data_IF_989279988684
#
_entry.id   IF_989279988684
#
_cell.length_a   1.000
_cell.length_b   1.000
_cell.length_c   1.000
_cell.angle_alpha   90.00
_cell.angle_beta   90.00
_cell.angle_gamma   90.00
#
_symmetry.space_group_name_H-M   'P 1'
#
loop_
_entity.id
_entity.type
_entity.pdbx_description
1 polymer ?
#
# COMPACT_ATOMS: atom_id res chain seq x y z
N UNK A 1 -7.65 -1.04 -11.78
CA UNK A 1 -6.24 -2.29 -11.77
C UNK A 1 -7.03 -3.65 -10.97
N UNK A 2 -7.95 -3.79 -10.00
CA UNK A 2 -7.99 -4.23 -8.81
C UNK A 2 -8.74 -5.22 -9.56
N UNK A 3 -10.00 -4.84 -10.30
CA UNK A 3 -10.90 -5.50 -10.98
C UNK A 3 -10.46 -6.28 -12.60
N UNK A 4 -9.50 -5.33 -13.16
CA UNK A 4 -8.97 -5.40 -14.73
C UNK A 4 -8.10 -6.31 -14.23
N UNK A 5 -7.20 -6.81 -13.36
CA UNK A 5 -6.06 -7.42 -13.13
C UNK A 5 -6.48 -8.67 -11.88
N UNK A 6 -7.46 -9.09 -11.84
CA UNK A 6 -8.31 -10.06 -10.99
C UNK A 6 -7.62 -11.58 -11.20
N UNK A 7 -7.68 -11.64 -12.61
CA UNK A 7 -7.07 -13.23 -12.53
C UNK A 7 -5.56 -13.36 -13.33
N UNK A 8 -5.33 -11.88 -12.81
CA UNK A 8 -3.52 -11.64 -13.24
C UNK A 8 -2.74 -12.34 -12.00
N UNK A 9 -1.98 -13.92 -12.56
CA UNK A 9 -1.34 -14.27 -11.45
C UNK A 9 0.04 -13.90 -11.21
N UNK A 10 0.60 -13.73 -10.26
CA UNK A 10 2.04 -13.12 -10.31
C UNK A 10 2.40 -13.96 -8.99
N UNK A 11 4.10 -14.23 -8.74
CA UNK A 11 4.24 -14.11 -7.46
C UNK A 11 4.31 -13.31 -6.10
N UNK A 12 4.15 -13.73 -5.13
CA UNK A 12 3.57 -12.75 -3.88
C UNK A 12 4.75 -13.01 -3.78
N UNK A 13 5.29 -12.22 -2.86
CA UNK A 13 6.83 -11.58 -2.16
C UNK A 13 6.72 -10.95 -0.35
N UNK A 14 7.26 -11.92 0.23
CA UNK A 14 7.47 -11.79 1.64
C UNK A 14 8.89 -11.73 2.10
N UNK A 15 9.20 -10.71 3.08
CA UNK A 15 10.40 -10.44 2.72
C UNK A 15 11.49 -10.46 2.10
N UNK A 16 11.21 -9.74 0.61
CA UNK A 16 11.36 -9.88 -0.30
C UNK A 16 11.73 -10.76 -1.44
N UNK A 17 11.24 -12.17 -0.82
CA UNK A 17 11.51 -13.49 -1.40
C UNK A 17 10.55 -14.05 -2.43
N UNK A 18 10.42 -14.67 -3.32
CA UNK A 18 9.39 -14.67 -3.91
C UNK A 18 8.45 -16.02 -2.78
N UNK A 19 6.93 -16.10 -2.73
CA UNK A 19 6.47 -17.24 -1.75
C UNK A 19 5.13 -17.55 -2.67
N UNK A 20 4.02 -17.85 -2.01
CA UNK A 20 3.22 -18.64 -3.04
C UNK A 20 2.35 -17.43 -3.68
N UNK A 21 1.80 -17.95 -5.11
CA UNK A 21 1.45 -17.55 -6.14
C UNK A 21 0.33 -16.44 -5.04
N UNK A 22 -0.03 -14.98 -5.79
CA UNK A 22 -1.55 -14.19 -5.38
C UNK A 22 -1.93 -13.52 -6.82
N UNK A 23 -2.45 -12.88 -6.75
CA UNK A 23 -2.66 -11.88 -8.59
C UNK A 23 -2.64 -10.35 -7.73
N UNK A 24 -1.94 -9.92 -9.43
CA UNK A 24 -2.25 -8.28 -9.17
C UNK A 24 -3.23 -7.61 -8.49
N UNK A 25 -4.86 -8.06 -9.06
CA UNK A 25 -5.82 -7.39 -8.38
C UNK A 25 -5.87 -7.92 -7.14
N UNK A 26 -5.19 -8.74 -6.28
CA UNK A 26 -5.44 -8.23 -4.87
C UNK A 26 -4.30 -7.71 -4.09
N UNK A 27 -3.34 -7.51 -5.00
CA UNK A 27 -2.52 -6.37 -4.43
C UNK A 27 -2.85 -5.06 -4.53
N UNK A 28 -3.35 -4.66 -5.80
CA UNK A 28 -4.23 -3.22 -6.14
C UNK A 28 -5.47 -3.40 -5.71
N UNK A 29 -6.08 -4.37 -4.79
CA UNK A 29 -7.59 -4.27 -3.96
C UNK A 29 -6.92 -4.07 -2.38
N UNK A 30 -5.32 -4.30 -2.38
CA UNK A 30 -5.02 -4.03 -0.86
C UNK A 30 -4.89 -2.44 -0.84
N UNK A 31 -3.82 -1.66 -2.02
CA UNK A 31 -3.75 -0.52 -2.21
C UNK A 31 -5.42 0.04 -2.29
N UNK A 32 -6.28 0.05 -2.57
CA UNK A 32 -7.55 0.74 -2.64
C UNK A 32 -8.25 0.85 -1.45
N UNK A 33 -7.99 -0.42 -0.64
CA UNK A 33 -8.53 0.07 0.59
C UNK A 33 -7.91 0.68 1.28
N UNK A 34 -6.51 0.52 1.79
CA UNK A 34 -6.03 1.37 2.33
C UNK A 34 -5.87 3.18 1.88
N UNK A 35 -6.26 3.28 0.58
CA UNK A 35 -6.41 4.65 -0.12
C UNK A 35 -8.00 4.95 0.82
N UNK A 36 -9.23 4.36 0.92
CA UNK A 36 -10.31 4.35 1.02
C UNK A 36 -10.47 4.89 2.36
N UNK A 37 -9.49 3.98 3.24
CA UNK A 37 -9.56 4.21 4.62
C UNK A 37 -8.66 5.61 4.79
N UNK A 38 -7.99 5.95 4.41
CA UNK A 38 -7.31 7.46 4.77
C UNK A 38 -8.13 8.54 4.35
N UNK A 39 -8.98 8.25 3.14
CA UNK A 39 -10.25 9.12 2.75
C UNK A 39 -10.79 9.12 3.77
N UNK A 40 -11.40 8.16 3.92
CA UNK A 40 -12.46 8.40 5.48
C UNK A 40 -11.78 8.88 6.44
N UNK A 41 -10.74 8.62 7.22
CA UNK A 41 -9.71 9.22 8.17
C UNK A 41 -9.97 10.95 7.81
N UNK A 42 -9.55 11.15 6.92
CA UNK A 42 -9.67 12.71 6.26
C UNK A 42 -10.75 12.90 6.54
N UNK A 43 -11.61 12.72 5.85
CA UNK A 43 -13.00 13.23 5.87
C UNK A 43 -13.68 13.94 7.34
N UNK A 44 -13.44 12.20 8.11
CA UNK A 44 -13.81 12.43 9.92
C UNK A 44 -13.16 13.63 10.34
N UNK A 45 -11.93 13.54 9.89
CA UNK A 45 -11.23 14.72 10.69
C UNK A 45 -11.41 16.38 10.02
N UNK A 46 -11.78 16.29 8.83
CA UNK A 46 -12.23 17.49 8.16
C UNK A 46 -13.80 18.21 9.46
N UNK A 47 -14.48 16.99 8.76
CA UNK A 47 -15.79 17.56 9.54
C UNK A 47 -16.15 17.87 11.08
N UNK A 48 -14.44 17.54 11.68
CA UNK A 48 -14.88 17.41 13.15
C UNK A 48 -13.46 18.19 14.16
N UNK A 49 -12.94 18.25 12.83
CA UNK A 49 -11.60 19.22 13.96
C UNK A 49 -11.41 20.48 13.18
N UNK A 50 -11.75 20.77 11.88
CA UNK A 50 -11.66 22.34 11.66
C UNK A 50 -12.60 23.00 12.08
N UNK A 51 -12.09 24.26 12.78
CA UNK A 51 -12.91 25.14 14.04
C UNK A 51 -12.10 26.21 13.61
N UNK A 52 -12.74 27.38 13.74
CA UNK A 52 -12.00 28.72 14.19
C UNK A 52 -11.41 28.87 15.08
N UNK A 53 -10.32 29.55 15.27
CA UNK A 53 -9.21 30.16 16.42
C UNK A 53 -9.32 31.45 16.14
N UNK A 54 -9.88 32.21 17.23
CA UNK A 54 -10.25 33.41 17.74
C UNK A 54 -10.39 33.35 19.28
N UNK A 55 -9.27 34.26 19.85
CA UNK A 55 -9.10 33.98 21.19
C UNK A 55 -8.98 35.61 21.42
N UNK A 56 -8.76 36.91 21.08
CA UNK A 56 -7.84 37.79 21.19
C UNK A 56 -6.75 37.32 21.95
N UNK A 57 -6.38 38.17 23.00
CA UNK A 57 -4.91 38.11 23.26
C UNK A 57 -4.73 37.03 24.15
N UNK A 58 -5.57 36.81 25.52
CA UNK A 58 -5.35 36.00 26.58
C UNK A 58 -6.73 34.77 26.24
N UNK A 59 -7.63 34.50 25.40
CA UNK A 59 -8.46 33.41 25.44
C UNK A 59 -10.06 34.38 25.83
N UNK A 60 -10.05 35.43 26.08
CA UNK A 60 -11.37 36.04 27.04
C UNK A 60 -11.44 37.05 25.99
N UNK A 61 -11.82 37.38 24.64
CA UNK A 61 -11.96 38.10 23.70
C UNK A 61 -12.47 39.63 24.54
N UNK A 62 -11.55 40.04 25.85
CA UNK A 62 -12.19 40.80 26.39
C UNK A 62 -12.17 42.49 25.84
N UNK A 63 -11.70 42.59 24.72
CA UNK A 63 -12.14 43.87 23.85
C UNK A 63 -13.76 43.83 23.61
N UNK A 64 -13.83 42.56 22.75
CA UNK A 64 -15.58 42.53 22.38
C UNK A 64 -16.56 42.01 24.00
N UNK A 65 -16.48 41.95 24.98
CA UNK A 65 -16.97 42.00 25.68
C UNK A 65 -17.75 40.20 25.60
N UNK A 66 -19.13 40.59 26.15
CA UNK A 66 -20.20 39.58 26.20
C UNK A 66 -20.31 38.99 24.49
N UNK A 67 -20.49 40.03 23.54
CA UNK A 67 -20.62 39.80 22.11
C UNK A 67 -19.50 38.74 21.28
N UNK A 68 -18.34 39.01 22.32
CA UNK A 68 -17.19 37.70 21.75
C UNK A 68 -17.58 36.52 21.69
N UNK A 69 -18.48 35.54 21.60
CA UNK A 69 -19.13 34.21 21.82
C UNK A 69 -19.58 34.75 20.12
N UNK A 70 -20.54 35.17 20.26
CA UNK A 70 -21.17 35.78 19.09
C UNK A 70 -20.54 35.97 17.69
N UNK A 71 -19.61 36.67 17.63
CA UNK A 71 -18.78 37.39 16.72
C UNK A 71 -17.94 36.12 16.32
N UNK A 72 -17.34 35.36 17.65
CA UNK A 72 -16.80 33.80 16.49
C UNK A 72 -17.63 33.21 16.24
N UNK A 73 -19.24 32.96 16.20
CA UNK A 73 -19.72 32.03 15.59
C UNK A 73 -20.45 32.71 14.21
N UNK A 74 -20.31 34.23 14.30
CA UNK A 74 -20.66 34.63 12.20
C UNK A 74 -19.08 34.10 11.65
N UNK A 75 -18.28 34.64 12.58
CA UNK A 75 -17.06 34.35 11.86
C UNK A 75 -16.88 32.83 11.37
N UNK A 76 -17.04 31.99 12.22
CA UNK A 76 -16.97 30.60 12.04
C UNK A 76 -18.13 30.06 11.24
N UNK A 77 -19.22 30.55 10.71
CA UNK A 77 -20.31 30.79 9.53
C UNK A 77 -19.86 31.08 8.34
N UNK A 78 -19.13 32.04 8.12
CA UNK A 78 -18.34 32.60 7.21
C UNK A 78 -17.11 31.64 6.75
N UNK A 79 -16.50 31.11 7.49
CA UNK A 79 -15.44 30.38 7.00
C UNK A 79 -15.98 28.92 6.66
N UNK A 80 -17.33 28.60 6.85
CA UNK A 80 -17.47 27.28 6.86
C UNK A 80 -16.57 26.06 7.75
N UNK A 81 -16.14 26.74 9.06
CA UNK A 81 -15.50 26.36 10.03
C UNK A 81 -16.64 26.05 11.09
N UNK A 82 -15.96 24.98 12.14
CA UNK A 82 -16.79 24.65 13.02
C UNK A 82 -16.91 25.89 14.25
N UNK A 83 -17.95 26.13 15.44
CA UNK A 83 -17.30 26.90 16.94
C UNK A 83 -16.72 25.95 17.42
N UNK A 84 -15.39 26.12 18.03
CA UNK A 84 -15.37 25.73 19.89
C UNK A 84 -15.62 26.02 20.29
N UNK A 85 -15.81 24.70 21.98
CA UNK A 85 -16.27 25.13 23.02
C UNK A 85 -15.23 26.94 23.29
N UNK A 86 -13.95 26.66 23.29
CA UNK A 86 -13.32 27.86 24.09
C UNK A 86 -12.18 27.81 22.94
N UNK A 87 -11.65 28.95 22.79
CA UNK A 87 -10.44 29.35 22.01
C UNK A 87 -9.41 27.94 22.27
N UNK A 88 -8.64 27.64 21.10
CA UNK A 88 -8.26 26.68 21.66
C UNK A 88 -6.45 27.12 21.07
N UNK A 89 -5.89 28.08 21.19
CA UNK A 89 -4.34 28.44 20.92
C UNK A 89 -3.22 27.97 21.27
N UNK A 90 -3.50 27.55 22.59
CA UNK A 90 -2.74 26.22 23.33
C UNK A 90 -3.20 25.04 23.87
N UNK A 91 -4.45 25.06 23.21
CA UNK A 91 -4.83 23.32 22.75
C UNK A 91 -4.38 22.93 21.47
N UNK A 92 -3.54 21.97 21.54
CA UNK A 92 -2.78 22.00 20.16
C UNK A 92 -3.52 20.19 19.54
N UNK A 93 -4.35 19.78 20.24
CA UNK A 93 -5.23 18.15 19.69
C UNK A 93 -5.61 18.19 18.74
N UNK A 94 -6.22 19.71 17.73
CA UNK A 94 -6.84 20.04 16.79
C UNK A 94 -5.64 19.71 15.61
N UNK A 95 -4.59 20.15 15.87
CA UNK A 95 -3.48 20.16 14.89
C UNK A 95 -2.98 18.81 15.17
N UNK A 96 -2.65 17.92 16.00
CA UNK A 96 -2.16 16.42 16.21
C UNK A 96 -3.21 15.83 15.44
N UNK A 97 -4.34 15.76 15.65
CA UNK A 97 -4.76 15.31 14.83
C UNK A 97 -5.04 15.33 13.41
N UNK A 98 -5.13 16.21 12.95
CA UNK A 98 -4.81 16.84 11.50
C UNK A 98 -3.76 16.62 11.00
N UNK A 99 -2.56 16.48 11.47
CA UNK A 99 -1.06 16.36 11.20
C UNK A 99 -1.16 14.60 11.34
N UNK A 100 -1.49 13.76 11.97
CA UNK A 100 -1.64 12.19 11.97
C UNK A 100 -2.15 11.35 10.87
N UNK A 101 -3.58 12.47 10.76
CA UNK A 101 -4.06 11.91 9.35
C UNK A 101 -3.84 12.26 8.26
N UNK A 102 -2.86 13.18 7.90
CA UNK A 102 -2.23 13.44 6.97
C UNK A 102 -0.63 12.63 6.63
N UNK A 103 -0.40 11.82 7.93
CA UNK A 103 0.40 10.89 8.23
C UNK A 103 0.34 10.04 7.71
N UNK A 104 -0.96 9.71 7.56
CA UNK A 104 -1.87 8.11 7.31
C UNK A 104 -1.90 7.96 5.85
N UNK A 105 -2.73 9.22 5.47
CA UNK A 105 -2.46 9.61 4.38
C UNK A 105 -0.79 8.95 3.08
N UNK A 106 -0.11 9.83 3.69
CA UNK A 106 1.32 9.47 3.24
C UNK A 106 1.71 8.33 3.58
N UNK A 107 1.94 8.00 4.59
CA UNK A 107 2.15 6.01 4.77
C UNK A 107 1.67 5.14 3.45
N UNK A 108 -0.08 5.27 3.12
CA UNK A 108 -0.56 4.89 2.03
C UNK A 108 0.25 4.72 0.53
N UNK A 109 0.07 5.77 0.33
CA UNK A 109 0.73 6.56 -0.29
C UNK A 109 2.36 6.19 -0.96
N UNK A 110 2.94 6.16 0.60
CA UNK A 110 4.40 5.16 0.49
C UNK A 110 4.41 4.00 0.35
N UNK A 111 3.36 3.09 0.44
CA UNK A 111 3.56 1.63 0.49
C UNK A 111 3.05 1.60 -0.79
N UNK A 112 2.20 2.39 -1.27
CA UNK A 112 1.85 1.97 -3.12
C UNK A 112 3.01 2.33 -3.45
N UNK A 113 4.07 3.45 -3.47
CA UNK A 113 4.86 3.99 -4.35
C UNK A 113 6.45 2.58 -3.97
N UNK A 114 6.46 2.38 -2.98
CA UNK A 114 7.49 1.56 -2.53
C UNK A 114 6.94 0.10 -3.14
N UNK A 115 5.83 -0.70 -3.28
CA UNK A 115 5.27 -1.52 -4.07
C UNK A 115 5.72 -1.49 -5.87
N UNK A 116 5.62 0.00 -6.41
CA UNK A 116 5.67 0.14 -7.47
C UNK A 116 7.03 0.24 -7.73
N UNK A 117 7.81 0.70 -6.71
CA UNK A 117 9.22 0.89 -7.21
C UNK A 117 10.66 -0.57 -6.99
N UNK A 118 9.66 -1.15 -6.06
CA UNK A 118 10.28 -2.90 -6.46
C UNK A 118 9.58 -3.87 -7.44
N UNK A 119 8.57 -3.71 -8.04
CA UNK A 119 7.80 -4.40 -8.94
C UNK A 119 8.54 -3.72 -10.48
N UNK A 120 8.98 -2.68 -10.94
CA UNK A 120 9.70 -1.58 -11.60
C UNK A 120 11.11 -2.16 -11.98
N UNK A 121 12.11 -2.61 -10.83
CA UNK A 121 13.55 -2.73 -10.86
C UNK A 121 13.82 -4.07 -12.26
N UNK A 122 13.99 -3.30 -12.83
CA UNK A 122 14.91 -4.09 -14.11
C UNK A 122 14.86 -5.82 -14.16
N UNK A 123 14.97 -6.15 -12.91
CA UNK A 123 15.60 -7.70 -13.12
C UNK A 123 14.10 -8.37 -12.68
N UNK A 124 12.86 -7.35 -12.10
CA UNK A 124 11.35 -7.40 -12.06
C UNK A 124 10.30 -7.10 -12.85
N UNK A 125 10.68 -6.40 -13.16
CA UNK A 125 9.93 -5.96 -14.08
C UNK A 125 8.19 -5.90 -14.47
N UNK A 126 7.73 -5.96 -13.37
CA UNK A 126 6.25 -6.18 -13.71
C UNK A 126 5.49 -5.20 -13.78
N UNK A 127 5.78 -4.03 -13.46
CA UNK A 127 5.55 -2.75 -13.67
C UNK A 127 6.02 -1.63 -13.98
N UNK A 128 5.67 -0.94 -14.77
CA UNK A 128 6.09 0.10 -15.63
C UNK A 128 5.23 1.79 -15.30
N UNK A 129 5.78 3.11 -15.35
CA UNK A 129 5.15 4.23 -15.62
C UNK A 129 4.98 4.52 -17.03
N UNK A 130 3.80 4.50 -17.30
CA UNK A 130 4.21 5.03 -19.02
C UNK A 130 4.08 6.40 -19.07
N UNK A 131 4.30 6.74 -20.26
CA UNK A 131 5.01 8.02 -20.88
C UNK A 131 3.63 8.91 -21.00
N UNK A 132 2.74 8.21 -20.73
CA UNK A 132 1.06 9.58 -20.86
C UNK A 132 0.60 9.69 -19.52
N UNK A 133 0.41 10.51 -18.95
CA UNK A 133 -0.25 11.18 -17.95
C UNK A 133 -1.47 11.80 -18.21
N UNK A 134 -2.52 12.34 -17.57
CA UNK A 134 -3.65 13.05 -17.60
C UNK A 134 -3.66 13.84 -18.46
N UNK A 135 -2.51 14.65 -18.98
CA UNK A 135 -2.66 16.45 -19.37
C UNK A 135 -1.72 15.58 -20.49
N UNK A 136 -1.89 14.39 -21.33
CA UNK A 136 -0.98 14.16 -22.42
C UNK A 136 0.23 13.46 -22.43
N UNK A 137 0.88 13.69 -23.57
CA UNK A 137 2.15 12.59 -23.65
C UNK A 137 3.45 13.30 -22.96
N UNK A 138 3.77 13.23 -21.26
CA UNK A 138 4.57 13.70 -21.25
C UNK A 138 6.11 12.74 -20.26
N UNK A 139 7.07 12.29 -21.81
CA UNK A 139 8.18 11.14 -21.63
C UNK A 139 9.02 11.71 -20.06
N UNK A 140 8.56 10.91 -18.86
CA UNK A 140 9.41 11.02 -17.67
C UNK A 140 9.92 9.85 -17.45
N UNK A 141 10.65 9.82 -17.22
CA UNK A 141 12.01 8.49 -16.41
C UNK A 141 12.97 8.58 -17.16
N UNK A 142 12.81 8.64 -18.73
CA UNK A 142 14.02 8.36 -19.58
C UNK A 142 15.00 8.76 -19.38
N UNK A 143 15.92 7.91 -19.71
CA UNK A 143 17.83 8.42 -19.34
C UNK A 143 18.16 9.06 -20.74
N UNK A 144 18.95 10.45 -20.69
CA UNK A 144 19.51 10.58 -21.93
C UNK A 144 20.71 10.04 -22.96
N UNK A 145 21.60 8.95 -21.73
CA UNK A 145 22.91 7.53 -22.28
C UNK A 145 22.18 6.47 -22.16
N UNK A 146 21.09 6.22 -21.86
CA UNK A 146 20.28 5.12 -22.10
C UNK A 146 19.36 4.62 -22.67
N UNK A 147 18.56 4.65 -23.85
CA UNK A 147 17.14 4.63 -24.30
C UNK A 147 16.14 3.54 -23.22
N UNK A 148 16.54 2.72 -23.15
CA UNK A 148 16.14 1.64 -22.48
C UNK A 148 15.98 1.88 -21.05
N UNK A 149 16.06 2.38 -20.56
CA UNK A 149 16.04 2.77 -19.20
C UNK A 149 15.00 3.98 -18.71
N UNK A 150 13.77 3.00 -18.34
CA UNK A 150 12.74 3.76 -17.51
C UNK A 150 12.43 3.48 -16.09
N UNK A 151 12.99 5.48 -15.73
CA UNK A 151 12.67 5.06 -13.96
C UNK A 151 11.48 5.64 -13.31
N UNK A 152 11.12 4.90 -12.66
CA UNK A 152 9.72 5.15 -12.16
C UNK A 152 9.39 6.69 -11.11
N UNK A 153 9.16 7.81 -11.81
CA UNK A 153 9.76 8.90 -11.21
C UNK A 153 8.50 9.10 -10.34
N UNK A 154 7.29 9.26 -10.72
CA UNK A 154 6.13 9.49 -9.91
C UNK A 154 6.32 8.81 -8.70
N UNK A 155 6.32 7.38 -8.78
CA UNK A 155 6.67 7.04 -7.33
C UNK A 155 8.03 6.96 -6.50
N UNK A 156 8.83 7.31 -7.29
CA UNK A 156 9.72 8.27 -6.35
C UNK A 156 10.35 9.63 -6.16
N UNK A 157 9.32 10.40 -6.58
CA UNK A 157 8.46 11.91 -5.95
C UNK A 157 7.97 11.65 -4.99
N UNK A 158 6.70 11.01 -5.03
CA UNK A 158 5.81 10.03 -3.39
C UNK A 158 6.82 9.80 -2.63
N UNK A 159 7.79 9.08 -2.62
CA UNK A 159 8.65 8.15 -1.56
C UNK A 159 9.43 9.77 -1.41
N UNK A 160 10.13 10.92 -1.95
CA UNK A 160 10.44 11.38 -1.48
C UNK A 160 9.73 12.65 -0.53
N UNK A 161 8.62 12.75 -1.16
CA UNK A 161 7.73 13.37 -0.18
C UNK A 161 7.59 12.51 1.12
N UNK A 162 6.74 11.52 1.01
CA UNK A 162 6.25 10.97 2.56
C UNK A 162 7.60 10.28 2.89
N UNK A 163 8.98 10.17 3.27
CA UNK A 163 9.74 9.98 3.90
C UNK A 163 10.16 11.49 4.85
N UNK A 164 9.73 12.69 4.47
CA UNK A 164 10.16 13.75 5.62
C UNK A 164 9.05 13.76 6.38
N UNK A 165 7.92 13.48 6.35
CA UNK A 165 6.41 13.30 6.90
C UNK A 165 6.63 12.97 8.63
N UNK A 166 7.22 12.02 8.82
CA UNK A 166 7.09 11.48 10.42
C UNK A 166 7.96 12.63 11.23
N UNK A 167 9.01 12.95 10.86
CA UNK A 167 10.09 13.84 11.68
C UNK A 167 8.95 15.00 11.78
N UNK A 168 8.26 15.49 10.58
CA UNK A 168 7.34 17.16 10.49
C UNK A 168 5.94 16.25 11.58
N UNK A 169 5.54 15.23 11.72
CA UNK A 169 4.50 15.29 12.93
C UNK A 169 5.04 14.87 14.26
N UNK A 170 6.16 14.20 14.32
CA UNK A 170 6.70 14.51 15.80
C UNK A 170 7.19 15.80 16.13
N UNK A 171 7.86 17.17 15.66
CA UNK A 171 7.91 18.36 15.35
C UNK A 171 6.68 19.16 16.17
N UNK A 172 5.63 18.80 15.47
CA UNK A 172 4.11 19.57 15.77
C UNK A 172 3.27 18.77 16.81
N UNK A 173 4.17 17.33 17.40
CA UNK A 173 3.33 16.98 18.87
C UNK A 173 4.35 17.02 19.69
N UNK A 174 5.72 17.63 19.45
CA UNK A 174 6.91 17.82 20.11
C UNK A 174 6.35 19.43 20.94
N UNK A 175 5.31 19.73 20.03
CA UNK A 175 5.26 22.10 20.17
C UNK A 175 4.05 22.28 20.49
N UNK A 176 3.06 20.79 20.74
CA UNK A 176 2.18 20.78 21.48
C UNK A 176 1.86 21.01 23.05
N UNK A 177 3.19 20.52 23.65
CA UNK A 177 3.12 21.43 24.98
C UNK A 177 3.29 23.35 25.19
N UNK A 178 2.32 23.69 24.77
CA UNK A 178 1.79 25.06 25.13
C UNK A 178 1.49 25.90 26.02
N UNK A 179 2.47 26.12 26.60
CA UNK A 179 1.98 26.79 28.14
C UNK A 179 1.67 28.09 28.15
N UNK A 180 0.60 28.15 29.27
CA UNK A 180 0.13 30.04 29.46
C UNK A 180 -1.13 29.75 28.17
N UNK A 181 -1.47 31.04 27.56
CA UNK A 181 -2.32 31.36 26.67
C UNK A 181 -1.59 31.75 25.69
N UNK A 182 -0.40 31.55 24.93
CA UNK A 182 0.33 31.92 24.23
C UNK A 182 1.65 31.08 23.89
N UNK A 183 1.97 30.28 24.12
CA UNK A 183 3.26 29.17 23.94
C UNK A 183 4.44 30.23 23.95
N UNK A 184 5.65 30.17 24.54
CA UNK A 184 6.47 30.62 24.16
C UNK A 184 7.40 30.18 23.44
N UNK A 185 7.64 29.90 21.99
CA UNK A 185 8.60 29.12 20.97
C UNK A 185 8.02 28.20 20.44
N UNK A 186 6.77 26.90 21.38
CA UNK A 186 6.11 25.65 20.75
C UNK A 186 5.60 26.24 19.63
N UNK A 187 4.19 27.10 19.89
CA UNK A 187 3.51 27.60 18.65
C UNK A 187 4.57 28.35 17.57
N UNK A 188 5.78 28.61 17.53
CA UNK A 188 6.36 29.53 16.97
C UNK A 188 7.31 28.21 15.58
N UNK A 189 7.21 27.24 15.97
CA UNK A 189 7.78 25.90 16.00
C UNK A 189 6.81 25.32 15.09
N UNK A 190 5.82 25.22 15.23
CA UNK A 190 4.73 24.79 14.00
C UNK A 190 4.99 25.34 12.79
N UNK A 191 4.58 26.48 12.51
CA UNK A 191 5.27 27.17 11.66
C UNK A 191 5.45 26.39 10.03
N UNK A 192 6.94 26.19 9.84
CA UNK A 192 7.28 25.51 9.20
C UNK A 192 6.55 24.13 8.86
N UNK A 193 6.73 22.98 10.00
CA UNK A 193 6.77 21.89 10.10
C UNK A 193 4.84 21.73 9.56
N UNK A 194 4.39 22.75 9.99
CA UNK A 194 2.82 22.47 9.52
C UNK A 194 2.05 22.44 8.19
N UNK A 195 3.22 24.00 7.32
CA UNK A 195 3.03 24.40 5.87
C UNK A 195 3.59 23.07 4.68
N UNK A 196 4.98 22.38 5.39
CA UNK A 196 5.72 21.96 4.78
C UNK A 196 5.15 20.16 4.74
N UNK A 197 4.49 20.15 5.81
CA UNK A 197 3.54 18.92 5.96
C UNK A 197 2.38 18.85 4.79
N UNK A 198 1.52 19.67 5.32
CA UNK A 198 0.23 20.04 3.99
C UNK A 198 0.19 20.05 2.79
N UNK A 199 1.96 20.96 2.31
CA UNK A 199 2.60 20.75 0.86
C UNK A 199 3.32 19.47 0.51
N UNK A 200 3.75 18.73 1.56
CA UNK A 200 4.39 17.48 1.05
C UNK A 200 2.96 16.16 1.26
N UNK A 201 2.25 16.48 1.86
CA UNK A 201 0.98 14.97 1.44
C UNK A 201 -0.15 15.30 0.12
N UNK A 202 0.07 16.77 -0.11
CA UNK A 202 -0.60 17.51 -1.12
C UNK A 202 0.10 17.09 -2.37
N UNK A 203 1.48 16.79 -2.48
CA UNK A 203 2.39 16.72 -3.67
C UNK A 203 2.76 15.21 -3.49
N UNK A 204 2.30 14.91 -2.99
CA UNK A 204 2.47 12.88 -2.76
C UNK A 204 1.01 12.22 -3.03
N UNK A 205 -0.22 13.07 -2.87
CA UNK A 205 -0.91 12.88 -3.35
C UNK A 205 -1.55 12.86 -4.95
N UNK A 206 -0.99 13.99 -5.38
CA UNK A 206 -0.99 14.74 -7.03
C UNK A 206 0.10 13.40 -7.87
N UNK A 207 1.37 12.97 -7.17
CA UNK A 207 1.96 12.09 -7.79
C UNK A 207 1.39 10.92 -7.80
N UNK A 208 0.84 10.48 -6.53
CA UNK A 208 0.03 8.98 -6.46
C UNK A 208 -0.61 8.75 -7.75
N UNK A 209 -1.36 9.74 -8.02
CA UNK A 209 -3.30 9.95 -8.93
C UNK A 209 -1.86 9.49 -10.29
N UNK A 210 -0.84 10.13 -10.46
CA UNK A 210 -0.35 10.30 -11.49
C UNK A 210 0.02 9.03 -11.97
N UNK A 211 1.10 8.51 -10.83
CA UNK A 211 1.11 6.70 -10.50
C UNK A 211 0.61 5.67 -10.87
N UNK A 212 -1.18 6.24 -10.16
CA UNK A 212 -1.92 4.80 -10.88
C UNK A 212 -2.37 5.05 -11.97
N UNK A 213 -2.67 6.19 -12.48
CA UNK A 213 -3.16 6.42 -12.97
C UNK A 213 -2.20 6.31 -15.19
N UNK A 214 -1.02 6.45 -14.55
CA UNK A 214 -0.14 5.98 -15.34
C UNK A 214 0.43 4.48 -15.48
N UNK A 215 -0.06 3.65 -14.63
CA UNK A 215 0.71 2.18 -13.89
C UNK A 215 0.12 1.44 -15.37
N UNK A 216 1.48 0.89 -16.13
CA UNK A 216 1.11 -0.53 -16.94
C UNK A 216 1.56 -1.58 -16.21
N UNK A 217 0.89 -2.68 -16.32
CA UNK A 217 1.26 -3.70 -16.17
C UNK A 217 1.81 -5.00 -17.28
N UNK A 218 2.31 -5.88 -16.61
CA UNK A 218 3.39 -6.63 -17.65
C UNK A 218 2.60 -7.97 -17.28
N UNK A 219 1.39 -8.56 -17.70
CA UNK A 219 0.95 -9.39 -17.34
C UNK A 219 2.30 -10.77 -17.75
N UNK A 220 2.86 -10.66 -19.19
CA UNK A 220 3.67 -11.75 -19.74
C UNK A 220 5.12 -11.95 -18.34
N UNK A 221 5.19 -10.63 -18.16
CA UNK A 221 6.69 -10.83 -17.22
C UNK A 221 6.22 -11.50 -15.64
N UNK A 222 4.63 -11.20 -15.41
CA UNK A 222 4.61 -11.79 -13.95
C UNK A 222 4.69 -13.22 -14.27
N UNK A 223 4.31 -13.44 -15.26
CA UNK A 223 3.73 -15.08 -15.77
C UNK A 223 5.01 -15.53 -15.81
N UNK A 224 6.17 -15.14 -16.51
CA UNK A 224 7.63 -15.33 -16.64
C UNK A 224 8.24 -15.65 -15.62
N UNK A 225 8.19 -14.43 -14.75
CA UNK A 225 8.74 -14.46 -13.33
C UNK A 225 8.38 -15.56 -12.40
N UNK A 226 6.83 -16.08 -12.15
CA UNK A 226 6.55 -16.69 -11.55
C UNK A 226 6.92 -18.80 -12.42
N UNK A 227 7.31 -18.15 -13.18
CA UNK A 227 7.58 -19.51 -13.54
C UNK A 227 8.86 -20.12 -13.93
N UNK A 228 9.99 -18.61 -13.58
CA UNK A 228 11.32 -19.02 -13.42
C UNK A 228 11.87 -19.48 -11.91
N UNK A 229 10.59 -19.63 -11.09
CA UNK A 229 10.25 -20.26 -9.61
C UNK A 229 10.44 -21.74 -9.80
N UNK A 230 9.99 -22.15 -10.70
CA UNK A 230 10.13 -23.78 -11.02
C UNK A 230 9.15 -24.33 -10.26
N UNK A 231 7.78 -24.24 -9.66
CA UNK A 231 7.01 -24.66 -8.89
C UNK A 231 7.49 -24.78 -7.65
N UNK A 232 8.40 -23.75 -6.93
CA UNK A 232 8.65 -24.33 -5.88
C UNK A 232 7.84 -23.32 -4.81
N UNK A 233 7.17 -22.27 -5.36
CA UNK A 233 6.17 -21.71 -4.62
C UNK A 233 4.76 -22.35 -4.09
N UNK A 234 4.68 -23.79 -4.66
CA UNK A 234 3.65 -24.40 -4.76
C UNK A 234 3.88 -25.43 -3.83
N UNK A 235 4.96 -25.27 -3.66
CA UNK A 235 5.59 -26.66 -2.59
C UNK A 235 4.44 -27.12 -1.54
N UNK A 236 3.94 -26.22 -0.67
CA UNK A 236 2.89 -26.35 0.34
C UNK A 236 1.92 -27.10 -0.18
N UNK A 237 1.02 -26.80 -1.76
CA UNK A 237 -0.11 -27.43 -2.11
C UNK A 237 0.57 -28.68 -2.70
N UNK A 238 1.37 -29.42 -3.26
CA UNK A 238 2.10 -30.54 -3.64
C UNK A 238 2.24 -30.77 -2.22
N UNK A 239 2.70 -30.55 -1.25
CA UNK A 239 2.69 -31.32 0.28
C UNK A 239 1.45 -31.85 0.86
N UNK A 240 0.45 -31.18 0.43
CA UNK A 240 -0.98 -31.14 0.87
C UNK A 240 -1.25 -32.72 0.06
N UNK A 241 -1.47 -32.78 -1.26
CA UNK A 241 -1.40 -33.84 -2.37
C UNK A 241 -0.93 -34.92 -1.68
N UNK A 242 0.34 -35.07 -1.49
CA UNK A 242 1.24 -35.93 -1.56
C UNK A 242 0.67 -36.17 0.29
N UNK A 243 0.55 -35.68 0.67
CA UNK A 243 0.07 -36.31 2.53
C UNK A 243 -1.12 -37.28 2.63
N UNK A 244 -2.17 -37.15 1.43
CA UNK A 244 -3.26 -38.50 1.32
C UNK A 244 -2.42 -39.87 0.86
N UNK A 245 -1.42 -39.77 0.36
CA UNK A 245 -0.65 -41.61 0.15
C UNK A 245 0.32 -41.61 0.72
N UNK A 246 0.79 -40.43 1.73
CA UNK A 246 2.27 -41.12 2.05
C UNK A 246 2.25 -40.81 3.40
N UNK A 247 1.19 -39.97 4.42
CA UNK A 247 0.98 -39.83 5.40
C UNK A 247 2.02 -37.92 5.47
N UNK A 248 0.82 -37.28 6.64
CA UNK A 248 2.21 -34.95 6.49
C UNK A 248 3.66 -35.53 6.42
N UNK A 249 3.84 -36.42 7.30
CA UNK A 249 5.33 -36.18 7.90
C UNK A 249 6.41 -36.33 7.03
N UNK A 250 6.28 -37.52 6.15
CA UNK A 250 7.17 -37.99 5.13
C UNK A 250 6.66 -37.39 3.68
N UNK A 251 5.05 -36.80 3.57
CA UNK A 251 4.92 -35.62 2.71
C UNK A 251 5.81 -34.48 2.29
N UNK A 252 6.20 -34.39 3.64
CA UNK A 252 6.90 -32.98 3.74
C UNK A 252 8.51 -33.08 3.62
N UNK A 253 9.03 -33.62 4.06
CA UNK A 253 10.34 -34.38 3.91
C UNK A 253 10.72 -35.17 2.35
N UNK A 254 9.51 -35.85 1.77
CA UNK A 254 10.16 -36.10 0.41
C UNK A 254 9.70 -34.58 -0.83
N UNK A 255 9.04 -33.35 -0.06
CA UNK A 255 9.10 -32.21 -1.07
C UNK A 255 10.04 -31.29 -0.86
N UNK A 256 10.22 -31.43 0.63
CA UNK A 256 11.86 -30.52 0.69
C UNK A 256 12.90 -31.22 0.76
N UNK A 257 13.22 -32.53 0.78
CA UNK A 257 13.86 -32.77 -0.08
C UNK A 257 14.48 -32.72 -1.73
N UNK A 258 13.03 -32.66 -2.23
CA UNK A 258 13.04 -32.43 -3.83
C UNK A 258 13.12 -31.33 -3.87
N UNK A 259 12.59 -30.49 -3.30
CA UNK A 259 12.63 -28.79 -3.60
C UNK A 259 14.39 -28.15 -3.60
N UNK A 260 15.13 -28.80 -2.35
CA UNK A 260 16.39 -28.55 -2.42
C UNK A 260 17.42 -29.01 -4.01
N UNK A 261 16.47 -30.23 -4.45
CA UNK A 261 17.35 -30.71 -5.65
C UNK A 261 16.68 -30.19 -6.83
N UNK A 262 15.63 -29.66 -6.67
CA UNK A 262 14.96 -28.77 -7.98
C UNK A 262 15.70 -27.84 -8.15
N UNK A 263 16.31 -27.10 -6.93
CA UNK A 263 17.38 -25.80 -7.15
C UNK A 263 18.76 -26.31 -7.32
N UNK A 264 19.44 -27.11 -7.03
CA UNK A 264 20.61 -27.68 -6.84
C UNK A 264 21.01 -28.35 -8.80
N UNK A 265 19.64 -29.01 -9.40
CA UNK A 265 19.62 -29.54 -10.00
C UNK A 265 19.22 -28.39 -11.35
N UNK A 266 19.02 -27.69 -10.93
CA UNK A 266 18.19 -26.07 -12.20
C UNK A 266 16.67 -27.14 -12.46
N UNK A 267 16.22 -28.22 -11.84
CA UNK A 267 14.67 -28.50 -12.32
C UNK A 267 13.33 -28.22 -11.96
N UNK A 268 12.34 -28.11 -12.93
CA UNK A 268 11.18 -28.02 -11.91
C UNK A 268 10.84 -29.28 -10.78
N UNK A 269 9.67 -28.58 -9.82
CA UNK A 269 9.66 -29.46 -8.43
C UNK A 269 9.07 -30.73 -8.93
N UNK A 270 8.18 -30.47 -9.62
CA UNK A 270 7.46 -31.69 -10.18
C UNK A 270 8.05 -32.99 -10.79
N UNK A 271 9.12 -32.58 -11.99
CA UNK A 271 10.17 -33.54 -12.40
C UNK A 271 10.56 -34.10 -11.62
N UNK A 272 11.51 -33.34 -10.59
CA UNK A 272 12.56 -34.09 -9.71
C UNK A 272 11.69 -34.68 -8.15
N UNK A 273 10.21 -34.48 -8.21
CA UNK A 273 9.46 -35.19 -7.58
C UNK A 273 8.77 -36.58 -8.11
N UNK A 274 8.38 -36.51 -9.23
CA UNK A 274 8.16 -37.81 -9.84
C UNK A 274 9.59 -38.81 -10.80
N UNK A 275 10.34 -38.29 -10.31
CA UNK A 275 11.67 -39.14 -10.40
C UNK A 275 12.16 -40.11 -9.14
N UNK A 276 11.31 -39.34 -7.88
CA UNK A 276 12.25 -40.15 -6.74
C UNK A 276 11.91 -41.95 -6.58
N UNK A 277 12.41 -42.49 -6.60
CA UNK A 277 12.35 -43.79 -6.40
C UNK A 277 11.20 -44.36 -5.70
N UNK A 278 10.16 -45.13 -6.11
CA UNK A 278 8.74 -46.06 -5.82
C UNK A 278 8.07 -44.73 -5.19
N UNK A 279 7.95 -43.34 -5.98
CA UNK A 279 7.21 -42.63 -5.49
C UNK A 279 5.88 -42.34 -6.39
N UNK A 280 6.16 -42.68 -7.72
CA UNK A 280 5.17 -42.80 -8.70
C UNK A 280 4.40 -43.97 -8.22
N UNK A 281 5.15 -44.71 -8.20
CA UNK A 281 4.00 -46.54 -7.65
C UNK A 281 2.82 -46.08 -6.29
N UNK A 282 3.59 -45.49 -5.12
CA UNK A 282 3.05 -45.07 -4.03
C UNK A 282 1.26 -44.01 -4.40
N UNK A 283 2.27 -43.07 -5.15
CA UNK A 283 1.09 -42.20 -5.72
C UNK A 283 -0.19 -42.97 -6.57
N UNK A 284 0.23 -43.75 -7.52
CA UNK A 284 -0.76 -44.55 -8.13
C UNK A 284 -1.34 -45.51 -7.44
N UNK A 285 -0.85 -46.15 -6.02
CA UNK A 285 -1.52 -46.46 -5.17
C UNK A 285 -2.37 -45.61 -4.69
N UNK A 286 -2.49 -44.80 -4.24
CA UNK A 286 -3.46 -44.00 -3.77
C UNK A 286 -4.67 -43.06 -4.66
N UNK A 287 -4.39 -43.74 -5.72
CA UNK A 287 -5.53 -42.97 -7.08
C UNK A 287 -4.75 -41.72 -7.65
N UNK A 288 -3.75 -41.07 -7.08
CA UNK A 288 -3.06 -39.92 -7.41
C UNK A 288 -1.94 -40.22 -8.81
N UNK A 289 -2.91 -39.61 -9.56
CA UNK A 289 -1.92 -39.21 -11.07
C UNK A 289 -0.80 -38.26 -11.51
N UNK A 290 0.52 -38.37 -11.98
CA UNK A 290 1.40 -37.75 -12.45
C UNK A 290 0.33 -36.19 -12.85
N UNK A 291 -0.54 -36.34 -13.28
CA UNK A 291 -1.42 -35.18 -13.72
C UNK A 291 -1.91 -34.74 -13.10
N UNK A 292 -3.04 -35.02 -11.65
CA UNK A 292 -2.72 -34.30 -10.77
C UNK A 292 -1.79 -33.67 -9.58
N UNK A 293 -0.78 -33.98 -9.86
CA UNK A 293 1.16 -33.39 -9.19
C UNK A 293 1.14 -32.31 -10.53
N UNK A 294 0.80 -32.51 -11.88
CA UNK A 294 1.36 -31.37 -12.39
C UNK A 294 0.35 -30.32 -12.14
N UNK A 295 -1.35 -30.32 -11.82
CA UNK A 295 -2.52 -29.65 -11.81
C UNK A 295 -1.99 -28.70 -10.33
N UNK A 296 -1.67 -29.73 -9.29
CA UNK A 296 -1.02 -28.90 -7.99
C UNK A 296 -0.30 -28.02 -7.84
N UNK A 297 0.56 -28.00 -9.16
CA UNK A 297 1.77 -27.19 -9.74
C UNK A 297 1.51 -26.23 -10.76
N UNK A 298 -0.05 -25.75 -10.65
CA UNK A 298 -0.47 -24.99 -11.18
C UNK A 298 -0.63 -23.54 -10.91
N UNK A 299 -0.32 -22.06 -10.94
CA UNK A 299 -0.36 -21.00 -9.89
C UNK A 299 -1.50 -20.63 -9.71
N UNK A 300 -2.39 -21.11 -10.48
CA UNK A 300 -4.06 -20.13 -10.53
C UNK A 300 -5.48 -21.35 -9.66
N UNK A 301 -4.38 -22.28 -9.53
CA UNK A 301 -5.32 -23.50 -8.51
C UNK A 301 -4.61 -23.01 -6.89
N UNK A 302 -3.69 -22.18 -6.61
CA UNK A 302 -3.56 -22.04 -5.05
C UNK A 302 -3.49 -20.69 -4.95
N UNK A 303 -4.81 -19.66 -5.16
CA UNK A 303 -5.02 -18.45 -4.99
C UNK A 303 -6.11 -18.11 -3.56
N UNK A 304 -6.22 -18.95 -3.04
CA UNK A 304 -7.56 -18.92 -1.62
C UNK A 304 -8.61 -18.37 -2.21
N UNK A 305 -8.77 -17.20 -1.52
CA UNK A 305 -9.90 -16.26 -0.72
C UNK A 305 -9.92 -14.96 -1.90
N UNK A 306 -8.88 -15.32 -3.08
CA UNK A 306 -8.55 -13.48 -3.61
C UNK A 306 -9.61 -12.88 -4.23
N UNK A 307 -10.55 -13.81 -4.69
CA UNK A 307 -11.40 -13.28 -5.19
C UNK A 307 -12.37 -12.54 -4.43
N UNK A 308 -12.92 -13.51 -3.28
CA UNK A 308 -13.42 -12.85 -2.48
C UNK A 308 -13.22 -11.69 -1.72
N UNK A 309 -11.51 -11.38 -1.49
CA UNK A 309 -10.60 -10.35 -1.12
C UNK A 309 -11.22 -8.75 -1.87
N UNK A 310 -11.23 -9.46 -3.58
CA UNK A 310 -11.19 -7.93 -4.07
C UNK A 310 -12.63 -7.91 -4.30
N UNK A 311 -13.92 -8.59 -4.72
CA UNK A 311 -15.30 -8.26 -4.87
C UNK A 311 -15.27 -7.53 -3.14
N UNK A 312 -14.87 -7.97 -2.20
CA UNK A 312 -15.14 -6.96 -0.62
C UNK A 312 -14.63 -5.57 -0.73
N UNK A 313 -13.21 -5.64 -1.74
CA UNK A 313 -12.69 -4.31 -1.20
C UNK A 313 -13.37 -3.19 -2.86
N UNK A 314 -13.64 -4.07 -3.98
CA UNK A 314 -14.67 -3.07 -4.58
C UNK A 314 -16.06 -2.51 -4.33
N UNK A 315 -16.69 -3.81 -3.35
CA UNK A 315 -18.17 -3.20 -2.86
C UNK A 315 -17.69 -2.15 -1.77
N UNK A 316 -16.67 -1.91 -0.90
CA UNK A 316 -16.45 -1.42 0.12
C UNK A 316 -16.38 0.34 -0.59
N UNK A 317 -15.39 0.11 -1.68
CA UNK A 317 -15.25 1.61 -2.33
C UNK A 317 -16.70 1.75 -2.92
N UNK A 318 -17.13 1.13 -3.79
CA UNK A 318 -18.56 1.46 -4.36
C UNK A 318 -19.48 2.16 -3.27
N UNK A 319 -19.65 1.67 -2.25
CA UNK A 319 -20.48 2.27 -1.10
C UNK A 319 -19.87 3.96 -0.38
N UNK A 320 -18.58 3.95 -1.10
CA UNK A 320 -18.13 5.50 -0.56
C UNK A 320 -18.14 6.44 -1.14
N UNK A 321 -19.20 5.84 -2.61
CA UNK A 321 -18.90 7.27 -3.53
C UNK A 321 -20.48 7.53 -3.86
N UNK A 322 -21.52 6.28 -3.69
CA UNK A 322 -22.88 6.51 -3.29
C UNK A 322 -23.54 7.76 -2.03
#
# INVERSE_FOLDING_TARGET
LAGAHRATVMAGRTLLQQAVPVTFGLVAAGWLSGLDEARGGLAKVGESRLAVQFGGAAGTLAALGRDGPRVTSLLAAELGLAVPVLPWHTDRLRIIDVAAVLARVTAVLGKVARDVTLLAQSEVGEVRESDSGPAGPVRRGGSSAMPHKNNPVAAIAVLGCTRQVPALVATLISAAEAEHQRAAGAWHAEWEPWSALLRLTGSAACWGAELLGGLTVDVQRMAANLAASRGLPLAEQVTGLLATAVGPVQAHDLVAGASDRAVLEGRPLGEVLLSLPGLADRLAAAGISAGQVDQALQPAGYLGATDVYIDAALAAHGGLNG
#
